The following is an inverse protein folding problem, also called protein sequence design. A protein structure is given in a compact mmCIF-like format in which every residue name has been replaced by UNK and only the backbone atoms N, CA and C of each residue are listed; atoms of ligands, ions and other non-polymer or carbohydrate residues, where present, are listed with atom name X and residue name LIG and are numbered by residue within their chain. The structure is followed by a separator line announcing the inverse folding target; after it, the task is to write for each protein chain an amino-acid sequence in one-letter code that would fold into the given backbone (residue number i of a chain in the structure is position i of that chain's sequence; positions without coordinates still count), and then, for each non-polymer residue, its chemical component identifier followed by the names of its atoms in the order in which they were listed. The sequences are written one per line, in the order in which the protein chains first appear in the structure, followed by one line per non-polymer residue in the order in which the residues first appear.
data_IF_896257589966
#
_entry.id   IF_896257589966
#
_cell.length_a   1.000
_cell.length_b   1.000
_cell.length_c   1.000
_cell.angle_alpha   90.00
_cell.angle_beta   90.00
_cell.angle_gamma   90.00
#
_symmetry.space_group_name_H-M   'P 1'
#
loop_
_entity.id
_entity.type
_entity.pdbx_description
1 polymer ?
#
# COMPACT_ATOMS: atom_id res chain seq x y z
N UNK A 1 22.70 -27.59 16.76
CA UNK A 1 22.70 -27.35 18.21
C UNK A 1 20.97 -27.32 18.42
N UNK A 2 20.42 -28.47 19.08
CA UNK A 2 19.49 -28.42 18.89
C UNK A 2 18.70 -27.03 19.51
N UNK A 3 18.04 -26.47 18.98
CA UNK A 3 17.23 -25.29 19.90
C UNK A 3 15.99 -25.64 19.90
N UNK A 4 15.99 -26.09 21.01
CA UNK A 4 14.83 -26.68 22.02
C UNK A 4 14.80 -25.80 23.19
N UNK A 5 13.20 -25.20 22.90
CA UNK A 5 12.99 -24.11 24.04
C UNK A 5 12.26 -24.58 25.25
N UNK A 6 12.78 -24.60 26.77
CA UNK A 6 12.77 -25.41 27.83
C UNK A 6 11.12 -24.49 28.09
N UNK A 7 10.46 -25.52 28.97
CA UNK A 7 9.07 -24.77 29.11
C UNK A 7 8.62 -23.84 29.98
N UNK A 8 10.20 -23.59 30.56
CA UNK A 8 10.08 -22.88 31.70
C UNK A 8 10.67 -20.96 30.95
N UNK A 9 10.67 -21.13 29.63
CA UNK A 9 11.47 -20.01 28.91
C UNK A 9 10.33 -19.32 28.29
N UNK A 10 9.08 -19.71 27.95
CA UNK A 10 7.97 -19.57 27.39
C UNK A 10 7.04 -18.23 28.54
N UNK A 11 6.60 -17.01 28.47
CA UNK A 11 5.73 -16.25 29.25
C UNK A 11 4.32 -16.97 30.06
N UNK A 12 4.31 -16.94 30.69
CA UNK A 12 2.49 -17.43 31.33
C UNK A 12 2.01 -15.80 31.36
N UNK A 13 2.18 -14.77 31.40
CA UNK A 13 1.97 -13.28 32.00
C UNK A 13 0.89 -12.87 30.79
N UNK A 14 -0.02 -12.59 30.44
CA UNK A 14 -0.25 -11.71 29.14
C UNK A 14 -0.25 -10.39 29.26
N UNK A 15 0.45 -9.73 30.37
CA UNK A 15 0.39 -8.18 30.04
C UNK A 15 2.39 -8.07 30.23
N UNK A 16 2.53 -7.88 29.30
CA UNK A 16 4.63 -7.29 29.47
C UNK A 16 4.63 -6.40 30.56
N UNK A 17 3.81 -5.50 30.42
CA UNK A 17 4.29 -4.04 31.34
C UNK A 17 3.97 -4.54 32.98
N UNK A 18 3.18 -5.43 32.80
CA UNK A 18 2.98 -5.90 34.45
C UNK A 18 4.27 -6.80 35.05
N UNK A 19 4.59 -7.26 33.87
CA UNK A 19 6.20 -7.83 34.56
C UNK A 19 7.28 -6.54 35.05
N UNK A 20 7.38 -5.39 34.25
CA UNK A 20 8.51 -4.70 34.23
C UNK A 20 7.61 -3.90 35.86
N UNK A 21 5.98 -3.22 35.78
CA UNK A 21 5.92 -2.97 37.18
C UNK A 21 6.55 -4.21 38.40
N UNK A 22 5.60 -5.30 38.28
CA UNK A 22 6.35 -6.15 39.15
C UNK A 22 7.83 -5.96 39.95
N UNK A 23 8.97 -5.80 38.55
CA UNK A 23 10.82 -5.64 39.00
C UNK A 23 10.43 -4.26 39.92
N UNK A 24 10.11 -3.29 39.40
CA UNK A 24 10.42 -1.94 39.82
C UNK A 24 9.96 -2.01 41.29
N UNK A 25 8.59 -2.99 41.60
CA UNK A 25 8.25 -2.90 42.59
C UNK A 25 9.33 -3.64 43.81
N UNK A 26 9.84 -4.34 42.92
CA UNK A 26 10.59 -5.69 43.68
C UNK A 26 11.86 -4.41 43.87
N UNK A 27 12.31 -3.64 43.15
CA UNK A 27 13.57 -2.56 43.39
C UNK A 27 13.45 -1.49 44.55
N UNK A 28 12.61 -0.95 44.27
CA UNK A 28 11.84 -0.60 45.69
C UNK A 28 11.66 -1.39 47.06
N UNK A 29 11.74 -2.39 47.69
CA UNK A 29 11.22 -3.10 48.65
C UNK A 29 9.86 -3.08 48.96
N UNK A 30 8.97 -2.83 47.71
CA UNK A 30 7.36 -2.18 48.36
C UNK A 30 6.93 -3.87 48.71
N UNK A 31 7.68 -4.62 49.21
CA UNK A 31 6.27 -6.15 49.08
C UNK A 31 5.12 -6.14 50.10
N UNK A 32 4.39 -5.11 50.44
CA UNK A 32 3.19 -4.64 50.58
C UNK A 32 2.18 -4.58 49.36
N UNK A 33 2.74 -3.89 48.20
CA UNK A 33 2.33 -2.86 47.25
C UNK A 33 1.99 -4.28 46.25
N UNK A 34 3.36 -4.94 46.48
CA UNK A 34 3.08 -6.42 45.68
C UNK A 34 2.22 -7.41 45.93
N UNK A 35 2.06 -7.56 47.12
CA UNK A 35 1.08 -8.41 47.59
C UNK A 35 -0.61 -8.06 47.20
N UNK A 36 -0.66 -7.23 47.46
CA UNK A 36 -2.42 -6.06 47.15
C UNK A 36 -2.07 -6.11 45.51
N UNK A 37 -1.10 -5.90 44.80
CA UNK A 37 -1.42 -5.57 43.03
C UNK A 37 -1.16 -6.98 42.33
N UNK A 38 -0.55 -7.81 42.86
CA UNK A 38 -0.94 -9.22 42.65
C UNK A 38 -1.09 -10.48 43.41
N UNK A 39 -1.92 -10.84 42.87
CA UNK A 39 -2.69 -11.83 43.67
C UNK A 39 -1.72 -13.18 43.54
N UNK A 40 -1.75 -14.35 44.62
CA UNK A 40 -0.50 -14.83 45.03
C UNK A 40 -0.12 -15.78 43.24
N UNK A 41 -1.36 -16.31 42.42
CA UNK A 41 -1.30 -16.98 41.42
C UNK A 41 -0.38 -16.22 40.07
N UNK A 42 -0.69 -14.81 40.28
CA UNK A 42 -0.36 -14.01 39.26
C UNK A 42 1.32 -13.64 39.54
N UNK A 43 1.29 -13.40 41.15
CA UNK A 43 3.00 -12.87 41.06
C UNK A 43 3.66 -13.82 41.20
N UNK A 44 3.09 -15.20 40.91
CA UNK A 44 4.29 -16.32 40.27
C UNK A 44 4.59 -16.26 38.78
N UNK A 45 3.77 -15.84 38.72
CA UNK A 45 3.50 -15.47 36.84
C UNK A 45 4.57 -14.11 36.17
N UNK A 46 4.09 -13.31 36.84
CA UNK A 46 4.58 -12.21 36.67
C UNK A 46 6.10 -11.95 37.32
N UNK A 47 6.38 -12.24 38.62
CA UNK A 47 7.93 -13.00 38.43
C UNK A 47 8.77 -14.02 37.43
N UNK A 48 8.28 -14.87 37.15
CA UNK A 48 8.97 -15.68 35.75
C UNK A 48 8.92 -15.01 34.64
N UNK A 49 7.80 -14.30 34.73
CA UNK A 49 8.00 -13.21 33.59
C UNK A 49 9.14 -11.96 33.28
N UNK A 50 9.37 -11.80 34.82
CA UNK A 50 10.40 -10.57 34.84
C UNK A 50 11.92 -11.36 35.03
N UNK A 51 11.71 -12.76 35.46
CA UNK A 51 13.47 -13.21 34.86
C UNK A 51 13.29 -13.20 33.63
N UNK A 52 12.54 -13.73 32.55
CA UNK A 52 12.72 -14.10 31.11
C UNK A 52 12.94 -13.26 30.79
N UNK A 53 12.86 -11.80 31.22
CA UNK A 53 12.86 -10.44 30.24
C UNK A 53 13.97 -10.12 30.70
N UNK A 54 14.57 -10.86 31.72
CA UNK A 54 16.00 -9.93 32.72
C UNK A 54 16.11 -9.36 33.71
N UNK A 55 15.07 -8.69 33.92
CA UNK A 55 14.25 -7.65 34.60
C UNK A 55 14.97 -7.73 36.26
N UNK A 56 14.80 -9.23 36.87
CA UNK A 56 15.21 -9.70 38.23
C UNK A 56 15.61 -11.00 37.72
N UNK A 57 17.44 -11.34 38.54
CA UNK A 57 17.82 -12.89 38.04
C UNK A 57 17.13 -13.74 39.50
N UNK A 58 18.02 -15.05 39.46
CA UNK A 58 17.64 -16.24 39.63
C UNK A 58 16.92 -15.75 40.90
N UNK A 59 17.35 -15.16 41.89
CA UNK A 59 17.59 -14.78 43.26
C UNK A 59 16.26 -13.67 43.32
N UNK A 60 15.68 -12.94 42.67
CA UNK A 60 14.47 -11.97 42.44
C UNK A 60 14.76 -10.49 42.50
N UNK A 61 16.22 -10.65 42.77
CA UNK A 61 17.12 -9.83 43.18
C UNK A 61 16.86 -8.56 41.32
N UNK A 62 16.82 -7.21 41.25
CA UNK A 62 16.71 -6.06 40.14
C UNK A 62 18.32 -6.71 39.65
N UNK A 63 17.88 -6.71 38.20
CA UNK A 63 19.33 -6.92 37.39
C UNK A 63 20.00 -5.31 37.49
N UNK A 64 21.39 -5.17 36.73
CA UNK A 64 22.18 -3.70 36.73
C UNK A 64 20.95 -2.87 35.47
N UNK A 65 20.61 -3.80 34.87
CA UNK A 65 19.93 -3.36 33.67
C UNK A 65 18.49 -2.44 33.65
N UNK A 66 17.72 -2.87 34.83
CA UNK A 66 16.63 -2.23 35.92
C UNK A 66 16.97 -0.96 36.43
N UNK A 67 17.92 -1.14 37.17
CA UNK A 67 18.25 -0.54 37.57
C UNK A 67 18.53 1.15 37.13
N UNK A 68 19.98 0.92 35.88
CA UNK A 68 19.73 1.38 35.22
C UNK A 68 18.60 2.53 34.55
N UNK A 69 18.04 1.39 34.30
CA UNK A 69 16.15 1.83 33.22
C UNK A 69 15.30 2.88 34.30
N UNK A 70 15.53 2.39 35.59
CA UNK A 70 15.02 3.53 36.61
C UNK A 70 15.69 4.54 36.92
N UNK A 71 16.93 4.44 36.69
CA UNK A 71 17.49 5.74 37.28
C UNK A 71 17.57 6.65 36.26
N UNK A 72 17.52 6.02 35.07
CA UNK A 72 17.10 7.43 33.54
C UNK A 72 16.26 7.67 32.90
N UNK A 73 14.92 7.56 33.60
CA UNK A 73 13.44 7.53 33.38
C UNK A 73 13.52 7.29 31.76
N UNK A 74 14.24 6.28 31.35
CA UNK A 74 14.07 5.95 29.91
C UNK A 74 12.02 5.54 29.82
N UNK A 75 12.08 5.56 28.22
CA UNK A 75 10.68 4.69 27.83
C UNK A 75 10.39 3.12 27.97
N UNK A 76 9.35 2.96 28.86
CA UNK A 76 8.87 1.25 29.44
C UNK A 76 9.43 0.61 28.12
N UNK A 77 8.44 1.33 27.06
CA UNK A 77 7.86 0.48 25.93
C UNK A 77 9.09 -0.17 25.03
N UNK A 78 10.26 0.60 24.65
CA UNK A 78 11.27 0.50 24.43
C UNK A 78 12.43 -0.27 25.06
N UNK A 79 12.05 0.08 26.23
CA UNK A 79 13.04 -0.84 27.21
C UNK A 79 12.70 -2.47 27.38
N UNK A 80 11.19 -2.58 27.48
CA UNK A 80 10.51 -4.08 27.16
C UNK A 80 10.74 -4.62 25.97
N UNK A 81 10.69 -3.63 24.81
CA UNK A 81 11.03 -3.98 23.39
C UNK A 81 12.68 -4.57 23.44
N UNK A 82 13.47 -4.34 24.05
CA UNK A 82 14.67 -4.44 23.80
C UNK A 82 15.03 -5.29 25.25
N UNK A 83 14.27 -5.63 25.97
CA UNK A 83 14.82 -6.78 26.99
C UNK A 83 13.76 -8.42 26.06
N UNK A 84 12.62 -8.28 25.41
CA UNK A 84 12.35 -9.40 24.48
C UNK A 84 12.85 -9.36 23.62
N UNK A 85 13.55 -8.82 22.91
CA UNK A 85 14.54 -8.57 21.86
C UNK A 85 15.85 -9.77 21.80
N UNK A 86 16.11 -9.71 23.13
CA UNK A 86 17.39 -10.53 23.85
C UNK A 86 16.61 -11.75 24.43
N UNK A 87 15.72 -11.78 24.73
CA UNK A 87 15.08 -13.02 25.26
C UNK A 87 15.37 -14.69 25.18
N UNK A 88 15.44 -15.89 25.59
CA UNK A 88 15.82 -16.92 25.01
C UNK A 88 14.61 -17.36 23.93
N UNK A 89 13.18 -16.90 24.86
CA UNK A 89 12.11 -17.51 23.47
C UNK A 89 12.13 -16.04 22.42
N UNK A 90 12.58 -14.75 22.21
CA UNK A 90 12.44 -13.63 21.11
C UNK A 90 13.44 -14.03 20.41
N UNK A 91 14.67 -14.28 20.86
CA UNK A 91 15.35 -14.90 19.67
C UNK A 91 15.01 -16.31 19.27
N UNK A 92 14.87 -17.29 19.69
CA UNK A 92 14.40 -18.15 19.33
C UNK A 92 13.35 -18.03 18.17
N UNK A 93 12.44 -17.63 18.94
CA UNK A 93 11.12 -17.29 18.07
C UNK A 93 11.53 -16.28 16.65
N UNK A 94 12.44 -15.26 16.60
CA UNK A 94 13.15 -14.96 15.56
C UNK A 94 13.87 -15.91 14.15
N UNK A 95 14.33 -16.88 14.87
CA UNK A 95 15.49 -17.77 13.94
C UNK A 95 14.82 -18.83 13.54
N UNK A 96 13.90 -19.08 14.45
CA UNK A 96 12.59 -20.07 13.80
C UNK A 96 11.95 -19.61 12.32
N UNK A 97 11.54 -18.41 12.53
CA UNK A 97 10.82 -17.46 11.30
C UNK A 97 11.56 -16.94 10.61
N UNK A 98 13.05 -16.70 10.91
CA UNK A 98 13.97 -16.67 9.72
C UNK A 98 14.09 -15.07 9.39
N UNK A 99 13.34 -14.27 10.22
CA UNK A 99 13.38 -13.15 10.32
C UNK A 99 13.43 -12.23 11.10
N UNK A 100 13.19 -10.70 11.62
CA UNK A 100 13.22 -9.96 12.79
C UNK A 100 12.31 -10.43 13.88
N UNK A 101 12.50 -10.44 15.02
CA UNK A 101 11.35 -10.40 15.80
C UNK A 101 9.79 -10.02 16.02
N UNK A 102 10.64 -7.90 15.31
CA UNK A 102 9.39 -7.26 14.90
C UNK A 102 8.76 -7.48 13.74
N UNK A 103 9.47 -8.44 12.82
CA UNK A 103 8.09 -8.99 11.46
C UNK A 103 7.67 -10.66 11.83
N UNK A 104 7.70 -10.98 12.75
CA UNK A 104 6.93 -12.35 12.72
C UNK A 104 5.56 -11.98 12.93
N UNK A 105 4.64 -12.78 12.07
CA UNK A 105 3.54 -13.23 12.21
C UNK A 105 2.65 -13.64 13.57
N UNK A 106 2.48 -12.56 14.70
CA UNK A 106 1.82 -13.38 16.05
C UNK A 106 1.44 -14.35 15.79
N UNK A 107 0.28 -14.95 14.71
CA UNK A 107 -0.49 -15.70 14.39
C UNK A 107 0.77 -17.54 14.48
N UNK A 108 1.38 -17.00 14.03
CA UNK A 108 2.53 -18.42 14.23
C UNK A 108 3.13 -18.88 15.44
N UNK A 109 2.71 -18.18 16.61
CA UNK A 109 2.93 -18.37 17.92
C UNK A 109 2.97 -20.04 18.39
N UNK A 110 1.64 -20.64 18.15
CA UNK A 110 1.32 -22.10 18.48
C UNK A 110 2.14 -22.59 17.40
N UNK A 111 2.08 -22.46 16.30
CA UNK A 111 2.91 -23.21 15.42
C UNK A 111 4.61 -23.58 15.99
N UNK A 112 5.06 -22.52 16.34
CA UNK A 112 6.50 -21.91 16.67
C UNK A 112 6.61 -22.73 18.03
N UNK A 113 5.61 -22.95 19.07
CA UNK A 113 5.48 -23.56 20.28
C UNK A 113 5.72 -24.97 20.26
N UNK A 114 4.69 -25.72 19.28
CA UNK A 114 4.69 -27.00 18.37
C UNK A 114 5.90 -27.43 18.53
N UNK A 115 6.52 -26.81 16.82
CA UNK A 115 8.17 -27.22 16.89
C UNK A 115 9.10 -27.24 17.87
N UNK A 116 8.99 -26.23 18.87
CA UNK A 116 10.63 -26.05 19.60
C UNK A 116 10.38 -26.01 20.99
N UNK A 117 8.72 -26.99 21.91
CA UNK A 117 8.96 -27.52 23.05
C UNK A 117 7.93 -28.39 22.89
N UNK A 118 7.80 -29.18 24.34
CA UNK A 118 7.26 -30.45 24.84
C UNK A 118 6.03 -29.85 25.48
N UNK A 119 5.35 -28.67 25.52
CA UNK A 119 4.37 -28.20 26.04
C UNK A 119 3.18 -29.01 25.89
N UNK A 120 2.27 -29.67 26.93
CA UNK A 120 0.98 -29.93 26.65
C UNK A 120 -0.15 -29.39 25.71
N UNK A 121 -0.83 -29.90 24.72
CA UNK A 121 -1.62 -29.03 23.57
C UNK A 121 -2.43 -27.74 24.64
N UNK A 122 -3.20 -27.95 25.81
CA UNK A 122 -3.99 -26.80 26.38
C UNK A 122 -3.11 -25.57 26.58
N UNK A 123 -1.83 -25.92 27.06
CA UNK A 123 -0.51 -25.51 27.97
C UNK A 123 0.04 -24.42 26.73
N UNK A 124 0.26 -24.89 25.57
CA UNK A 124 1.06 -24.28 24.20
C UNK A 124 -0.07 -23.37 23.77
N UNK A 125 -1.53 -23.45 23.97
CA UNK A 125 -2.43 -22.60 23.14
C UNK A 125 -2.52 -21.47 24.32
N UNK A 126 -2.12 -21.70 25.85
CA UNK A 126 -2.36 -20.73 26.62
C UNK A 126 -1.30 -19.60 26.46
N UNK A 127 0.42 -19.99 26.42
CA UNK A 127 1.54 -19.61 26.10
C UNK A 127 1.69 -19.14 24.80
N UNK A 128 1.22 -19.74 23.49
CA UNK A 128 1.15 -18.63 22.21
C UNK A 128 0.30 -17.68 22.60
N UNK A 129 -1.05 -17.66 23.47
CA UNK A 129 -1.81 -16.34 23.42
C UNK A 129 -1.14 -15.10 24.15
N UNK A 130 -0.31 -15.65 25.21
CA UNK A 130 0.80 -14.74 26.00
C UNK A 130 1.27 -14.30 25.06
N UNK A 131 2.76 -14.97 23.91
CA UNK A 131 3.62 -14.29 23.12
C UNK A 131 3.17 -13.31 22.14
N UNK A 132 1.54 -13.74 21.66
CA UNK A 132 1.18 -12.99 21.01
C UNK A 132 0.59 -11.75 21.30
N UNK A 133 0.06 -11.31 22.89
CA UNK A 133 0.11 -9.94 23.52
C UNK A 133 1.56 -9.76 23.59
N UNK A 134 2.34 -10.04 24.02
CA UNK A 134 3.36 -9.68 24.03
C UNK A 134 4.16 -8.69 22.80
N UNK A 135 4.32 -9.70 21.56
CA UNK A 135 4.76 -9.34 20.77
C UNK A 135 4.03 -8.12 19.81
N UNK A 136 2.41 -8.15 19.86
CA UNK A 136 1.86 -7.44 19.84
C UNK A 136 1.77 -6.39 21.11
N UNK A 137 2.14 -5.49 21.59
CA UNK A 137 1.98 -4.91 23.02
C UNK A 137 3.55 -3.95 22.44
N UNK A 138 4.64 -5.13 22.53
CA UNK A 138 5.88 -4.78 21.95
C UNK A 138 6.36 -3.79 20.75
N UNK A 139 5.61 -4.18 19.87
CA UNK A 139 5.88 -3.94 18.11
C UNK A 139 6.32 -2.34 18.31
N UNK A 140 7.17 -2.20 17.52
CA UNK A 140 7.67 -0.50 17.35
C UNK A 140 5.98 -0.16 16.03
N UNK A 141 5.60 0.80 16.75
CA UNK A 141 4.39 1.76 15.53
C UNK A 141 5.28 1.27 14.36
N UNK A 142 6.62 2.25 14.53
CA UNK A 142 7.58 1.97 12.89
C UNK A 142 8.04 0.66 12.53
N UNK A 143 8.03 -0.98 13.06
CA UNK A 143 8.27 -1.93 12.77
C UNK A 143 7.89 -2.37 11.32
N UNK A 144 7.78 -1.76 9.87
CA UNK A 144 7.03 -1.57 9.17
C UNK A 144 5.88 -2.61 9.03
N UNK A 145 4.92 -2.36 7.94
CA UNK A 145 3.55 -2.91 8.10
C UNK A 145 3.95 -4.02 7.58
N UNK A 146 2.86 -5.09 8.05
CA UNK A 146 3.18 -6.65 8.24
C UNK A 146 3.37 -7.15 6.52
N UNK A 147 3.67 -8.05 6.07
CA UNK A 147 3.83 -8.32 4.98
C UNK A 147 2.34 -8.54 4.44
N UNK A 148 1.37 -8.87 4.98
CA UNK A 148 -0.03 -8.61 4.66
C UNK A 148 -0.65 -6.97 4.79
N UNK A 149 -0.65 -6.73 5.25
CA UNK A 149 -0.77 -4.89 4.97
C UNK A 149 -0.11 -4.15 3.59
N UNK A 150 1.34 -4.58 3.24
CA UNK A 150 1.97 -4.31 2.48
C UNK A 150 1.74 -4.63 1.50
N UNK A 151 1.06 -6.21 1.38
CA UNK A 151 0.28 -6.42 0.14
C UNK A 151 -0.93 -5.36 -0.13
N UNK A 152 -1.94 -5.40 0.85
CA UNK A 152 -3.56 -4.42 1.51
C UNK A 152 -2.75 -3.67 0.43
N UNK A 153 -2.06 -2.34 0.75
CA UNK A 153 -1.75 -1.54 0.36
C UNK A 153 -0.82 -1.33 -0.92
N UNK A 154 -0.52 -2.39 -1.55
CA UNK A 154 -0.12 -2.40 -3.47
C UNK A 154 -1.48 -2.71 -3.46
N UNK A 155 -1.68 -3.52 -3.17
CA UNK A 155 -3.75 -4.01 -3.81
C UNK A 155 -4.15 -2.17 -3.87
N UNK A 156 -4.02 -1.57 -3.20
CA UNK A 156 -4.84 -0.43 -3.31
C UNK A 156 -4.29 0.48 -3.98
N UNK A 157 -2.97 0.94 -4.43
CA UNK A 157 -2.46 1.49 -5.60
C UNK A 157 -3.06 1.95 -6.51
N UNK A 158 -3.77 2.73 -6.92
CA UNK A 158 -3.74 2.71 -8.15
C UNK A 158 -2.22 2.95 -9.26
N UNK A 159 -3.17 2.09 -10.47
CA UNK A 159 -2.13 1.70 -11.45
C UNK A 159 -1.21 2.99 -12.31
N UNK A 160 -1.82 4.33 -12.10
CA UNK A 160 -1.33 5.46 -12.25
C UNK A 160 0.21 5.99 -11.51
N UNK A 161 0.43 5.27 -9.75
CA UNK A 161 0.78 5.96 -9.47
C UNK A 161 2.62 5.10 -9.83
N UNK A 162 2.08 3.98 -11.11
CA UNK A 162 3.68 3.10 -11.06
C UNK A 162 4.24 4.01 -12.42
N UNK A 163 5.22 3.65 -12.78
CA UNK A 163 5.80 3.82 -13.97
C UNK A 163 6.19 3.06 -14.81
N UNK A 164 4.73 3.00 -15.63
CA UNK A 164 4.54 1.43 -16.56
C UNK A 164 4.56 2.22 -17.92
N UNK A 165 5.29 1.83 -18.97
CA UNK A 165 5.35 1.73 -20.24
C UNK A 165 3.75 2.87 -21.08
N UNK A 166 3.60 3.75 -21.87
CA UNK A 166 2.67 4.38 -22.50
C UNK A 166 1.39 2.84 -22.95
N UNK A 167 2.24 1.84 -23.20
CA UNK A 167 1.20 0.66 -24.46
C UNK A 167 0.83 -0.05 -22.80
N UNK A 168 1.53 -0.02 -21.90
CA UNK A 168 0.65 -1.06 -20.62
C UNK A 168 -0.54 0.26 -19.51
N UNK A 169 -0.19 1.09 -19.76
CA UNK A 169 -0.86 1.91 -19.29
C UNK A 169 -2.38 2.65 -20.05
N UNK A 170 -2.11 2.43 -21.59
CA UNK A 170 -3.27 2.44 -22.32
C UNK A 170 -4.21 1.45 -22.24
N UNK A 171 -3.24 0.46 -22.12
CA UNK A 171 -4.22 -1.03 -21.90
C UNK A 171 -5.13 -0.91 -20.82
N UNK A 172 -4.70 -0.71 -19.71
CA UNK A 172 -5.00 -0.76 -18.25
C UNK A 172 -6.12 0.63 -17.95
N UNK A 173 -6.11 1.60 -18.89
CA UNK A 173 -7.22 2.63 -18.90
C UNK A 173 -8.44 2.06 -19.59
N UNK A 174 -8.11 1.40 -20.73
CA UNK A 174 -8.94 0.92 -22.23
C UNK A 174 -9.82 -0.09 -21.01
N UNK A 175 -9.46 -1.47 -20.53
CA UNK A 175 -9.75 -1.78 -19.83
C UNK A 175 -10.52 -1.52 -18.58
N UNK A 176 -10.21 -0.12 -18.04
CA UNK A 176 -10.73 0.04 -17.22
C UNK A 176 -10.13 -0.43 -15.73
N UNK A 177 -9.22 -0.79 -15.53
CA UNK A 177 -8.22 -1.18 -14.85
C UNK A 177 -7.30 -0.01 -14.01
N UNK A 178 -8.09 0.53 -12.96
CA UNK A 178 -7.70 1.35 -12.08
C UNK A 178 -6.73 0.86 -10.65
N UNK A 179 -6.79 0.28 -10.55
CA UNK A 179 -5.70 -0.26 -9.19
C UNK A 179 -5.08 -1.63 -9.79
N UNK A 180 -4.33 -1.97 -8.58
CA UNK A 180 -3.57 -3.03 -8.71
C UNK A 180 -3.84 -4.31 -8.55
N UNK A 181 -5.48 -4.54 -7.60
CA UNK A 181 -6.29 -5.52 -7.50
C UNK A 181 -6.54 -6.12 -8.47
N UNK A 182 -7.18 -4.94 -9.49
CA UNK A 182 -8.00 -5.28 -10.66
C UNK A 182 -6.89 -6.20 -11.31
N UNK A 183 -5.35 -5.53 -11.88
CA UNK A 183 -4.93 -6.15 -12.38
C UNK A 183 -4.29 -8.07 -12.20
N UNK A 184 -4.32 -7.63 -10.71
CA UNK A 184 -3.74 -9.01 -9.99
C UNK A 184 -4.54 -10.20 -10.31
N UNK A 185 -6.00 -9.85 -9.95
CA UNK A 185 -7.00 -10.62 -10.16
C UNK A 185 -7.38 -11.34 -11.00
N UNK A 186 -6.96 -10.97 -12.33
CA UNK A 186 -6.74 -11.30 -13.87
C UNK A 186 -5.41 -13.01 -14.00
N UNK A 187 -4.77 -12.40 -13.12
CA UNK A 187 -3.29 -13.08 -13.29
C UNK A 187 -2.65 -13.29 -14.72
N UNK A 188 -1.54 -13.94 -14.59
CA UNK A 188 -0.83 -13.79 -15.36
C UNK A 188 -1.85 -13.73 -17.30
N UNK A 189 -2.39 -14.92 -17.17
CA UNK A 189 -2.88 -15.54 -18.48
C UNK A 189 -4.31 -14.51 -18.88
N UNK A 190 -5.05 -14.06 -17.68
CA UNK A 190 -5.69 -12.83 -18.22
C UNK A 190 -5.14 -11.75 -18.44
N UNK A 191 -4.25 -11.33 -17.85
CA UNK A 191 -3.80 -10.03 -18.36
C UNK A 191 -3.17 -9.74 -20.31
N UNK A 192 -2.40 -11.52 -20.47
CA UNK A 192 -2.28 -11.74 -21.76
C UNK A 192 -3.23 -11.74 -23.09
N UNK A 193 -4.12 -12.36 -22.26
CA UNK A 193 -5.64 -12.31 -23.40
C UNK A 193 -5.95 -10.83 -23.70
N UNK A 194 -5.83 -9.70 -22.68
CA UNK A 194 -6.12 -8.20 -22.64
C UNK A 194 -5.74 -8.07 -24.36
N UNK A 195 -6.03 -6.99 -25.48
CA UNK A 195 -5.77 -6.76 -26.87
C UNK A 195 -5.17 -5.70 -26.56
N UNK A 196 -3.14 -6.22 -27.02
CA UNK A 196 -2.59 -5.40 -26.85
C UNK A 196 -1.47 -5.61 -25.71
N UNK A 197 -1.97 -6.16 -24.83
CA UNK A 197 -0.87 -6.07 -23.86
C UNK A 197 -0.48 -7.62 -24.04
N UNK A 198 1.16 -7.28 -24.05
CA UNK A 198 1.81 -8.39 -24.67
C UNK A 198 3.22 -8.97 -23.55
N UNK A 199 3.63 -10.00 -23.68
CA UNK A 199 4.75 -10.34 -22.95
C UNK A 199 5.94 -9.38 -22.23
N UNK A 200 6.04 -8.33 -23.43
CA UNK A 200 7.16 -7.40 -23.01
C UNK A 200 6.20 -6.44 -21.50
N UNK A 201 4.97 -6.53 -21.70
CA UNK A 201 4.08 -5.42 -20.55
C UNK A 201 3.79 -6.68 -19.85
N UNK A 202 3.67 -7.56 -19.38
CA UNK A 202 3.65 -8.32 -18.65
C UNK A 202 5.21 -8.31 -17.49
N UNK A 203 5.96 -8.54 -18.25
CA UNK A 203 7.18 -8.53 -17.43
C UNK A 203 7.65 -7.27 -16.87
N UNK A 204 6.81 -6.25 -17.72
CA UNK A 204 7.22 -4.79 -16.80
C UNK A 204 6.34 -4.97 -15.89
N UNK A 205 4.94 -5.28 -16.03
CA UNK A 205 4.32 -4.98 -14.40
C UNK A 205 4.58 -5.92 -13.59
N UNK A 206 5.27 -6.94 -13.73
CA UNK A 206 5.75 -8.08 -12.43
C UNK A 206 6.60 -7.35 -11.78
N UNK A 207 7.79 -6.67 -12.79
CA UNK A 207 9.21 -6.25 -12.08
C UNK A 207 8.75 -5.37 -11.72
N UNK A 208 7.25 -4.46 -11.49
CA UNK A 208 6.96 -3.41 -10.80
C UNK A 208 6.12 -3.98 -9.47
N UNK A 209 5.61 -5.40 -9.55
CA UNK A 209 5.09 -6.09 -8.07
C UNK A 209 6.62 -6.72 -7.48
N UNK A 210 7.28 -6.91 -8.06
CA UNK A 210 8.57 -7.57 -7.18
C UNK A 210 8.96 -6.50 -7.03
N UNK A 211 9.23 -5.21 -7.16
CA UNK A 211 10.03 -3.99 -6.49
C UNK A 211 9.09 -3.78 -5.11
N UNK A 212 8.06 -3.73 -5.48
CA UNK A 212 7.00 -3.50 -3.99
C UNK A 212 6.64 -4.84 -3.08
N UNK A 213 6.79 -5.67 -3.32
CA UNK A 213 6.00 -6.71 -2.81
C UNK A 213 7.11 -7.86 -3.05
N UNK A 214 8.58 -7.90 -2.46
CA UNK A 214 9.39 -8.77 -2.83
C UNK A 214 9.53 -9.87 -2.47
N UNK A 215 9.25 -11.14 -3.75
CA UNK A 215 9.07 -12.57 -3.26
C UNK A 215 8.04 -13.25 -3.64
N UNK A 216 7.10 -12.50 -4.07
CA UNK A 216 5.46 -12.79 -4.54
C UNK A 216 5.58 -12.99 -6.25
N UNK A 217 5.28 -13.98 -6.67
CA UNK A 217 4.89 -13.52 -8.71
C UNK A 217 3.03 -13.21 -8.28
N UNK A 218 3.09 -12.55 -9.76
CA UNK A 218 1.87 -12.25 -9.64
C UNK A 218 0.54 -13.36 -9.72
N UNK A 219 1.10 -14.64 -10.11
CA UNK A 219 -0.16 -15.44 -9.91
C UNK A 219 -0.36 -16.05 -8.77
N UNK A 220 0.51 -15.74 -7.71
CA UNK A 220 0.59 -15.89 -6.10
C UNK A 220 0.14 -14.88 -5.40
N UNK A 221 0.13 -13.72 -6.25
CA UNK A 221 -0.63 -12.43 -5.65
C UNK A 221 -2.64 -12.72 -6.22
N UNK A 222 -2.62 -13.05 -7.42
CA UNK A 222 -3.77 -13.53 -7.99
C UNK A 222 -4.85 -15.12 -7.14
N UNK A 223 -3.47 -15.63 -6.89
CA UNK A 223 -4.44 -17.10 -5.96
C UNK A 223 -4.76 -16.58 -4.54
N UNK A 224 -3.77 -15.23 -3.91
CA UNK A 224 -4.02 -15.35 -2.54
C UNK A 224 -5.49 -14.33 -2.67
N UNK A 225 -5.69 -13.62 -3.64
CA UNK A 225 -6.86 -12.50 -3.79
C UNK A 225 -8.20 -13.72 -3.91
N UNK A 226 -8.18 -14.29 -4.69
CA UNK A 226 -9.01 -15.37 -4.98
C UNK A 226 -9.18 -16.33 -3.45
N UNK A 227 -8.75 -16.61 -2.83
CA UNK A 227 -8.91 -17.83 -1.84
C UNK A 227 -9.32 -16.99 -0.55
N UNK A 228 -9.50 -15.55 -0.37
CA UNK A 228 -9.49 -14.32 0.06
C UNK A 228 -8.70 -14.62 1.30
N UNK A 229 -7.63 -14.99 1.36
CA UNK A 229 -6.53 -14.80 2.03
C UNK A 229 -5.82 -13.20 2.39
N UNK A 230 -6.46 -12.38 0.76
CA UNK A 230 -6.18 -10.98 1.06
C UNK A 230 -7.31 -10.43 1.34
N UNK A 231 -7.40 -9.63 2.13
CA UNK A 231 -8.59 -8.62 2.37
C UNK A 231 -7.75 -7.22 2.29
N UNK A 232 -8.82 -6.97 0.48
CA UNK A 232 -8.77 -5.62 0.08
C UNK A 232 -9.48 -4.83 0.71
N UNK A 233 -9.32 -3.60 1.83
CA UNK A 233 -10.17 -2.88 2.22
C UNK A 233 -11.63 -2.49 1.19
N UNK A 234 -12.68 -3.16 1.16
CA UNK A 234 -14.03 -3.65 0.24
C UNK A 234 -14.58 -1.72 0.45
N UNK A 235 -13.74 -0.96 -0.74
CA UNK A 235 -14.53 0.37 -1.04
C UNK A 235 -14.95 1.22 0.01
N UNK A 236 -13.91 1.65 1.32
CA UNK A 236 -14.62 3.03 1.54
C UNK A 236 -14.02 3.90 -0.15
N UNK A 237 -15.24 4.21 -0.23
CA UNK A 237 -15.18 4.86 -1.27
C UNK A 237 -14.99 6.05 -1.17
N UNK A 238 -13.29 6.67 -2.03
CA UNK A 238 -13.25 7.61 -1.08
C UNK A 238 -13.52 8.91 -1.27
N UNK A 239 -14.24 10.20 -0.71
CA UNK A 239 -14.87 11.38 -0.49
C UNK A 239 -14.85 11.45 -2.42
N UNK A 240 -13.77 11.13 -3.17
CA UNK A 240 -13.62 11.40 -4.37
C UNK A 240 -14.69 10.67 -5.14
N UNK A 241 -14.93 9.19 -5.25
CA UNK A 241 -15.92 8.32 -6.05
C UNK A 241 -17.10 8.67 -6.02
N UNK A 242 -17.82 9.35 -4.47
CA UNK A 242 -18.92 9.64 -4.54
C UNK A 242 -19.20 11.02 -5.31
N UNK A 243 -18.31 12.07 -5.83
CA UNK A 243 -18.51 12.82 -6.46
C UNK A 243 -19.59 12.43 -7.84
N UNK A 244 -19.98 12.57 -8.20
CA UNK A 244 -21.27 12.36 -9.38
C UNK A 244 -20.06 12.67 -10.27
N UNK A 245 -19.69 12.12 -11.68
CA UNK A 245 -19.03 12.37 -12.25
C UNK A 245 -19.45 13.66 -12.93
N UNK A 246 -19.14 14.58 -13.60
CA UNK A 246 -19.65 15.75 -14.23
C UNK A 246 -20.57 15.40 -15.15
N UNK A 247 -21.60 15.81 -15.30
CA UNK A 247 -21.91 15.12 -16.35
C UNK A 247 -21.86 15.09 -18.33
N UNK A 248 -21.18 13.75 -18.65
CA UNK A 248 -20.59 13.66 -19.85
C UNK A 248 -21.26 14.59 -20.61
N UNK A 249 -22.79 14.60 -20.87
CA UNK A 249 -22.97 15.27 -21.66
C UNK A 249 -22.73 17.07 -21.98
N UNK A 250 -22.15 17.36 -20.99
CA UNK A 250 -21.33 18.90 -20.35
C UNK A 250 -19.97 19.08 -21.54
N UNK A 251 -19.13 17.97 -21.18
CA UNK A 251 -17.97 17.25 -21.25
C UNK A 251 -18.21 17.82 -23.18
N UNK A 252 -18.84 16.88 -23.97
CA UNK A 252 -18.55 16.54 -25.04
C UNK A 252 -19.58 17.67 -26.53
N UNK A 253 -19.48 18.60 -25.51
CA UNK A 253 -20.57 19.96 -25.71
C UNK A 253 -19.78 21.54 -25.59
N UNK A 254 -18.46 21.12 -25.05
CA UNK A 254 -18.05 22.24 -25.01
C UNK A 254 -17.15 22.93 -26.48
N UNK A 255 -17.21 23.35 -27.21
CA UNK A 255 -16.64 23.93 -28.33
C UNK A 255 -15.46 24.75 -27.59
N UNK A 256 -13.96 24.57 -28.81
CA UNK A 256 -12.95 25.38 -28.48
C UNK A 256 -13.34 27.15 -28.21
N UNK A 257 -14.18 27.40 -29.19
CA UNK A 257 -14.80 29.00 -29.12
C UNK A 257 -14.85 29.12 -27.68
N UNK A 258 -15.63 28.51 -27.25
CA UNK A 258 -16.30 28.41 -25.60
C UNK A 258 -15.35 28.64 -24.46
N UNK A 259 -14.22 27.86 -24.45
CA UNK A 259 -13.41 27.58 -23.36
C UNK A 259 -12.93 29.36 -22.69
N UNK A 260 -12.50 30.23 -23.75
CA UNK A 260 -12.09 31.25 -22.76
C UNK A 260 -13.03 32.08 -21.88
N UNK A 261 -14.49 31.97 -22.21
CA UNK A 261 -15.56 32.18 -21.53
C UNK A 261 -16.43 31.21 -20.55
N UNK A 262 -16.04 30.23 -20.33
CA UNK A 262 -16.75 28.86 -19.97
C UNK A 262 -15.60 28.50 -18.75
N UNK A 263 -13.91 28.56 -18.67
CA UNK A 263 -13.16 28.36 -17.81
C UNK A 263 -12.56 29.39 -16.81
N UNK A 264 -12.80 28.67 -15.74
CA UNK A 264 -12.74 29.44 -14.43
C UNK A 264 -11.36 30.43 -14.48
N UNK A 265 -11.36 31.94 -14.00
CA UNK A 265 -10.33 32.71 -14.27
C UNK A 265 -9.20 31.91 -14.13
N UNK A 266 -8.76 31.51 -12.23
CA UNK A 266 -7.93 30.27 -11.81
C UNK A 266 -7.05 29.49 -13.16
N UNK A 267 -7.90 28.63 -13.59
CA UNK A 267 -7.71 27.94 -14.91
C UNK A 267 -7.18 28.30 -16.10
N UNK A 268 -7.34 29.48 -16.80
CA UNK A 268 -6.79 30.34 -17.57
C UNK A 268 -5.18 30.69 -17.02
N UNK A 269 -5.37 31.22 -15.83
CA UNK A 269 -4.02 31.48 -15.26
C UNK A 269 -3.26 30.09 -15.06
N UNK A 270 -3.39 29.35 -15.23
CA UNK A 270 -2.57 28.34 -14.87
C UNK A 270 -1.40 27.84 -15.98
N UNK A 271 -0.23 27.85 -15.26
CA UNK A 271 0.84 27.38 -16.29
C UNK A 271 1.15 26.28 -17.54
N UNK A 272 1.38 26.57 -18.54
CA UNK A 272 1.18 25.46 -20.00
C UNK A 272 1.86 24.53 -19.22
N UNK A 273 2.87 24.37 -18.49
CA UNK A 273 3.84 23.57 -18.06
C UNK A 273 3.15 22.50 -16.52
N UNK A 274 2.12 23.11 -16.25
CA UNK A 274 1.68 22.54 -14.73
C UNK A 274 1.38 21.50 -14.86
N UNK A 275 1.99 20.57 -14.01
CA UNK A 275 1.70 18.94 -13.96
C UNK A 275 0.33 18.01 -14.42
N UNK A 276 -0.28 19.21 -13.56
CA UNK A 276 -1.81 18.25 -13.46
C UNK A 276 -2.57 18.38 -14.63
N UNK A 277 -2.03 19.64 -15.62
CA UNK A 277 -2.76 19.69 -16.96
C UNK A 277 -2.74 18.25 -18.13
N UNK A 278 -1.58 17.40 -17.70
CA UNK A 278 -1.37 17.01 -18.04
C UNK A 278 -1.60 16.12 -20.17
N UNK A 279 -0.91 17.56 -20.79
CA UNK A 279 -1.01 18.12 -22.01
C UNK A 279 -0.66 16.92 -22.61
N UNK A 280 -1.13 16.73 -23.85
CA UNK A 280 -0.12 16.11 -24.91
C UNK A 280 0.90 16.73 -25.40
N UNK A 281 2.08 15.96 -25.23
CA UNK A 281 3.82 16.33 -25.55
C UNK A 281 3.66 17.27 -26.85
N UNK A 282 3.23 17.09 -28.13
CA UNK A 282 3.06 18.01 -29.04
C UNK A 282 2.52 19.77 -28.82
N UNK A 283 1.39 19.71 -28.17
CA UNK A 283 0.79 20.42 -27.44
C UNK A 283 2.03 21.55 -26.98
N UNK A 284 2.15 20.83 -25.55
CA UNK A 284 3.56 21.46 -25.03
C UNK A 284 4.64 21.68 -26.16
N UNK A 285 4.87 21.19 -26.58
CA UNK A 285 6.53 21.53 -27.58
C UNK A 285 5.43 22.62 -28.76
N UNK A 286 4.49 22.80 -29.01
CA UNK A 286 3.98 24.03 -29.82
C UNK A 286 3.77 25.52 -29.13
N UNK A 287 3.39 24.89 -27.56
CA UNK A 287 3.16 26.02 -26.68
C UNK A 287 4.76 26.65 -26.27
N UNK A 288 5.27 25.86 -26.10
CA UNK A 288 7.53 25.97 -26.41
C UNK A 288 7.38 27.26 -27.22
N UNK A 289 6.97 26.72 -28.34
CA UNK A 289 7.19 27.16 -29.88
C UNK A 289 7.12 28.42 -30.08
N UNK A 290 5.93 28.91 -29.46
CA UNK A 290 5.14 29.90 -29.74
C UNK A 290 5.06 30.90 -28.57
N UNK A 291 5.72 30.48 -27.76
CA UNK A 291 6.05 31.38 -26.32
C UNK A 291 4.99 31.37 -25.63
N UNK A 292 3.81 30.41 -25.59
CA UNK A 292 3.12 30.69 -24.72
C UNK A 292 3.00 29.89 -23.79
N UNK A 293 2.68 30.79 -22.36
CA UNK A 293 2.72 30.73 -21.11
C UNK A 293 1.69 29.78 -20.41
N UNK A 294 0.29 30.36 -20.37
CA UNK A 294 -0.65 30.07 -19.39
C UNK A 294 -1.31 29.16 -20.32
N UNK A 295 -2.89 28.65 -20.36
CA UNK A 295 -3.89 28.44 -20.74
C UNK A 295 -4.65 29.28 -21.12
N UNK A 296 -4.58 30.26 -20.69
CA UNK A 296 -4.83 31.73 -21.63
C UNK A 296 -4.53 31.93 -22.89
N UNK A 297 -3.45 31.71 -22.84
CA UNK A 297 -2.41 32.03 -24.16
C UNK A 297 -2.86 30.86 -25.31
N UNK A 298 -2.97 29.77 -24.91
CA UNK A 298 -3.46 28.63 -25.72
C UNK A 298 -4.61 28.71 -26.01
N UNK A 299 -6.14 29.10 -25.20
CA UNK A 299 -7.11 29.01 -26.11
C UNK A 299 -7.47 30.64 -26.35
N UNK A 300 -6.85 31.45 -26.54
CA UNK A 300 -6.71 32.43 -27.56
C UNK A 300 -6.47 32.41 -28.91
N UNK A 301 -6.05 31.36 -29.19
CA UNK A 301 -5.66 31.00 -30.53
C UNK A 301 -7.13 29.91 -31.08
N UNK A 302 -8.08 30.28 -32.16
CA UNK A 302 -8.71 29.55 -32.24
C UNK A 302 -8.46 28.34 -33.03
N UNK A 303 -9.07 27.05 -32.98
CA UNK A 303 -8.86 25.66 -33.42
C UNK A 303 -8.34 25.97 -34.67
N UNK A 304 -9.05 26.31 -35.45
CA UNK A 304 -8.64 26.32 -37.42
C UNK A 304 -7.18 26.99 -37.23
N UNK A 305 -6.41 27.65 -36.55
CA UNK A 305 -5.31 28.29 -36.66
C UNK A 305 -4.06 26.86 -35.83
N UNK A 306 -4.77 26.25 -34.66
CA UNK A 306 -3.93 25.38 -34.53
C UNK A 306 -3.80 24.37 -35.07
N UNK A 307 -4.85 23.94 -36.05
CA UNK A 307 -4.84 22.78 -36.68
C UNK A 307 -3.51 23.41 -38.03
N UNK A 308 -3.42 24.55 -38.44
CA UNK A 308 -2.67 24.52 -39.38
C UNK A 308 -1.29 24.33 -38.79
N UNK A 309 -1.03 23.87 -37.50
CA UNK A 309 0.73 23.00 -36.86
C UNK A 309 0.80 21.57 -37.35
N UNK A 310 2.06 21.78 -37.86
CA UNK A 310 1.99 20.34 -38.64
C UNK A 310 1.84 19.43 -37.40
N UNK A 311 1.16 18.48 -36.98
CA UNK A 311 1.38 17.83 -35.04
C UNK A 311 0.23 17.80 -35.23
N UNK A 312 -0.47 18.79 -34.66
CA UNK A 312 -1.76 19.37 -33.98
C UNK A 312 -2.90 18.42 -34.91
N UNK A 313 -3.53 17.08 -34.91
CA UNK A 313 -4.47 17.07 -35.58
C UNK A 313 -5.93 16.94 -34.71
N UNK A 314 -7.18 16.87 -35.28
CA UNK A 314 -8.19 17.13 -34.44
C UNK A 314 -8.76 15.85 -33.17
N UNK A 315 -7.90 14.69 -33.44
CA UNK A 315 -7.75 13.73 -32.28
C UNK A 315 -7.26 14.97 -31.24
N UNK A 316 -6.01 15.47 -31.29
CA UNK A 316 -5.12 15.93 -30.25
C UNK A 316 -6.19 17.27 -29.47
N UNK A 317 -6.17 18.27 -30.33
CA UNK A 317 -7.36 19.10 -30.45
C UNK A 317 -8.26 18.97 -29.47
N UNK A 318 -9.38 17.72 -29.93
CA UNK A 318 -10.55 17.49 -29.32
C UNK A 318 -10.37 16.70 -27.92
N UNK A 319 -9.14 16.38 -27.48
CA UNK A 319 -8.84 15.78 -26.25
C UNK A 319 -8.86 16.79 -25.26
N UNK A 320 -8.15 18.04 -25.41
CA UNK A 320 -7.79 19.10 -24.61
C UNK A 320 -8.92 19.97 -23.72
N UNK A 321 -9.88 20.31 -24.82
CA UNK A 321 -11.05 20.56 -24.23
C UNK A 321 -12.02 20.24 -22.86
N UNK A 322 -12.24 19.12 -23.12
CA UNK A 322 -12.34 18.07 -21.66
C UNK A 322 -11.13 18.12 -20.61
N UNK A 323 -10.18 18.19 -20.96
CA UNK A 323 -8.69 18.07 -19.83
C UNK A 323 -9.06 18.81 -19.12
N UNK A 324 -8.68 20.30 -19.91
CA UNK A 324 -8.81 21.52 -19.09
C UNK A 324 -10.00 21.49 -18.68
N UNK A 325 -11.42 21.29 -18.43
CA UNK A 325 -12.92 21.31 -18.05
C UNK A 325 -13.12 20.40 -17.07
N UNK A 326 -12.26 19.51 -16.94
CA UNK A 326 -11.71 18.14 -15.77
C UNK A 326 -10.70 19.14 -14.79
N UNK A 327 -10.00 19.73 -14.92
CA UNK A 327 -9.39 20.39 -13.91
C UNK A 327 -9.21 21.68 -13.27
N UNK A 328 -10.53 22.13 -14.44
CA UNK A 328 -11.65 23.43 -13.60
C UNK A 328 -12.38 22.77 -13.04
N UNK A 329 -13.22 21.13 -13.02
CA UNK A 329 -13.70 20.74 -11.65
C UNK A 329 -13.12 20.10 -10.63
N UNK A 330 -11.79 20.25 -10.51
CA UNK A 330 -11.64 19.33 -9.43
C UNK A 330 -11.69 17.89 -9.60
N UNK A 331 -11.46 17.21 -11.05
CA UNK A 331 -11.87 16.31 -11.11
C UNK A 331 -10.13 15.63 -11.61
N UNK A 332 -9.38 15.03 -10.72
CA UNK A 332 -8.49 14.69 -10.88
C UNK A 332 -8.10 13.43 -12.11
N UNK A 333 -9.22 12.79 -12.29
CA UNK A 333 -9.35 11.44 -13.05
C UNK A 333 -9.32 11.07 -13.73
N UNK A 334 -9.94 12.32 -15.17
CA UNK A 334 -10.31 11.35 -16.41
C UNK A 334 -9.27 11.97 -17.79
N UNK A 335 -8.39 10.86 -18.22
CA UNK A 335 -8.42 11.17 -19.62
C UNK A 335 -9.51 11.08 -20.15
N UNK A 336 -9.70 11.72 -21.63
CA UNK A 336 -10.99 11.41 -22.52
C UNK A 336 -10.37 10.15 -23.27
N UNK A 337 -11.04 9.36 -23.29
CA UNK A 337 -11.30 7.95 -23.80
C UNK A 337 -10.93 8.54 -25.66
N UNK A 338 -9.82 8.40 -26.33
CA UNK A 338 -9.96 8.71 -27.35
C UNK A 338 -10.76 8.02 -28.44
N UNK A 339 -11.77 8.77 -28.93
CA UNK A 339 -13.07 8.73 -29.80
C UNK A 339 -12.65 8.17 -31.19
N UNK A 340 -12.38 6.97 -31.48
CA UNK A 340 -12.48 6.37 -32.65
C UNK A 340 -13.37 6.84 -33.95
N UNK A 341 -12.45 7.38 -33.87
CA UNK A 341 -13.52 7.93 -35.49
C UNK A 341 -13.88 7.10 -36.04
N UNK A 342 -15.13 6.91 -35.94
CA UNK A 342 -16.00 5.93 -37.19
C UNK A 342 -15.71 6.50 -38.69
N UNK A 343 -15.07 5.88 -39.07
CA UNK A 343 -14.57 6.21 -40.33
C UNK A 343 -16.07 5.70 -41.43
N UNK A 344 -16.91 6.68 -42.04
CA UNK A 344 -18.11 6.42 -42.69
C UNK A 344 -17.40 5.28 -43.96
N UNK A 345 -18.26 4.22 -43.88
CA UNK A 345 -17.67 3.25 -45.03
C UNK A 345 -18.25 4.37 -46.42
N UNK A 346 -17.04 4.00 -46.86
CA UNK A 346 -16.97 4.31 -48.44
C UNK A 346 -17.84 3.44 -49.26
N UNK A 347 -19.30 3.54 -49.49
CA UNK A 347 -19.89 2.63 -50.51
C UNK A 347 -19.44 2.65 -52.03
N UNK A 348 -18.35 1.43 -52.13
CA UNK A 348 -17.93 1.37 -53.26
C UNK A 348 -18.80 1.69 -54.60
N UNK A 349 -17.75 2.58 -55.06
CA UNK A 349 -18.70 2.76 -56.73
C UNK A 349 -18.44 1.62 -57.53
N UNK A 350 -19.25 1.00 -58.07
CA UNK A 350 -19.27 0.32 -59.34
C UNK A 350 -18.33 0.86 -60.26
N UNK A 351 -17.86 -0.13 -60.42
CA UNK A 351 -16.63 0.10 -61.76
C UNK A 351 -17.07 -1.79 -62.65
N UNK A 352 -18.03 -1.93 -63.10
CA UNK A 352 -18.25 -2.88 -64.43
C UNK A 352 -18.99 -2.18 -65.30
N UNK A 353 -18.45 -2.04 -66.62
CA UNK A 353 -18.75 -2.15 -68.30
C UNK A 353 -17.92 -1.35 -69.04
N UNK A 354 -16.77 -1.97 -69.30
CA UNK A 354 -16.25 -1.62 -70.79
C UNK A 354 -15.11 -2.84 -71.24
N UNK A 355 -16.28 -3.03 -72.34
CA UNK A 355 -15.09 -4.24 -73.61
C UNK A 355 -14.92 -5.34 -72.84
N UNK A 356 -15.62 -6.86 -73.22
CA UNK A 356 -15.35 -7.07 -74.76
C UNK A 356 -16.67 -7.78 -75.00
#
# INVERSE_FOLDING_TARGET
MSDFLQPSAVPQADRVERALEYAVLQHFQQEPLQELLFSGRDALYYRTAARLLELIDTSGQPTQQLVDFVESSGDPQAFLRDCFSRSEVGVTWARWAKTSLWRIDPSSAEAFLDALTQLAPATRLRRAKTLRSWLEALAPEDAGSTPEELRGLLLSRPLAHFHLSARTTNVFHRERLEYVHQAVSLGSEGLLELRGFGRTSLREFEAVLQREAPGETLDELAMALREGALSWPDGEKTAADSAPPPPQDQLDQLSWAELPERLPAHILELPIAYPELDLPTRILTHCTREDLQSVRDLVRHSEAELREFRGLGPTTLGGIAPLLWCVASGCSAMRPAKTESSRPGLLGSDRLGRAV
#
